data_IF_205240877722
#
_entry.id   IF_205240877722
#
_cell.length_a   1.000
_cell.length_b   1.000
_cell.length_c   1.000
_cell.angle_alpha   90.00
_cell.angle_beta   90.00
_cell.angle_gamma   90.00
#
_symmetry.space_group_name_H-M   'P 1'
#
loop_
_entity.id
_entity.type
_entity.pdbx_description
1 polymer ?
#
# COMPACT_ATOMS: atom_id res chain seq x y z
N UNK A 1 2.37 -2.05 -27.66
CA UNK A 1 2.16 -0.84 -26.39
C UNK A 1 2.79 0.23 -26.48
N UNK A 2 3.23 1.15 -26.80
CA UNK A 2 4.12 2.36 -26.65
C UNK A 2 4.19 3.10 -25.52
N UNK A 3 4.74 2.82 -24.56
CA UNK A 3 4.96 3.99 -23.62
C UNK A 3 5.95 5.00 -23.49
N UNK A 4 5.31 5.91 -24.05
CA UNK A 4 6.17 7.23 -24.11
C UNK A 4 6.76 7.94 -22.74
N UNK A 5 7.23 7.20 -22.17
CA UNK A 5 8.43 8.03 -21.01
C UNK A 5 8.88 8.94 -21.76
N UNK A 6 8.08 10.53 -21.44
CA UNK A 6 8.78 11.78 -21.32
C UNK A 6 9.41 12.52 -20.27
N UNK A 7 10.62 12.41 -20.19
CA UNK A 7 11.32 13.20 -18.69
C UNK A 7 11.71 14.36 -19.30
N UNK A 8 11.00 15.62 -18.92
CA UNK A 8 11.59 17.10 -19.30
C UNK A 8 12.34 17.25 -18.10
N UNK A 9 13.61 18.03 -18.35
CA UNK A 9 14.50 18.69 -17.78
C UNK A 9 14.91 20.15 -18.06
N UNK A 10 14.20 20.79 -16.57
CA UNK A 10 15.01 22.25 -16.83
C UNK A 10 16.17 22.48 -15.67
N UNK A 11 16.97 23.55 -16.77
CA UNK A 11 18.38 23.95 -16.20
C UNK A 11 17.76 25.43 -15.41
N UNK A 12 18.77 26.28 -13.97
CA UNK A 12 18.55 27.17 -14.00
C UNK A 12 18.81 28.42 -14.86
N UNK A 13 19.06 28.20 -15.91
CA UNK A 13 20.05 29.11 -16.82
C UNK A 13 21.41 29.01 -17.00
N UNK A 14 21.96 28.50 -16.37
CA UNK A 14 23.66 28.44 -15.94
C UNK A 14 24.21 27.35 -16.65
N UNK A 15 22.95 26.47 -17.51
CA UNK A 15 23.47 25.08 -18.53
C UNK A 15 23.83 23.87 -17.70
N UNK A 16 24.11 23.54 -16.53
CA UNK A 16 24.95 22.73 -16.12
C UNK A 16 23.70 22.15 -15.03
N UNK A 17 22.80 23.06 -14.39
CA UNK A 17 22.17 21.82 -13.07
C UNK A 17 20.83 22.03 -13.65
N UNK A 18 20.34 20.50 -13.78
CA UNK A 18 19.35 19.95 -13.28
C UNK A 18 18.27 20.38 -12.49
N UNK A 19 17.26 21.53 -11.99
CA UNK A 19 16.10 21.88 -11.12
C UNK A 19 15.05 21.41 -11.19
N UNK A 20 14.49 20.76 -12.12
CA UNK A 20 12.91 20.05 -12.13
C UNK A 20 12.75 18.59 -12.90
N UNK A 21 12.39 17.66 -12.47
CA UNK A 21 12.01 16.35 -13.40
C UNK A 21 10.00 17.00 -13.80
N UNK A 22 10.34 16.56 -14.44
CA UNK A 22 8.50 16.36 -15.19
C UNK A 22 8.53 15.10 -15.80
N UNK A 23 7.35 13.98 -15.17
CA UNK A 23 7.15 12.88 -15.39
C UNK A 23 5.28 12.67 -15.96
N UNK A 24 5.35 12.93 -17.38
CA UNK A 24 4.07 12.60 -18.35
C UNK A 24 4.00 11.01 -18.20
N UNK A 25 2.61 10.52 -17.91
CA UNK A 25 2.62 9.62 -17.34
C UNK A 25 0.88 9.15 -18.16
N UNK A 26 -0.03 8.25 -18.13
CA UNK A 26 -1.14 7.86 -18.93
C UNK A 26 -1.99 8.22 -17.52
N UNK A 27 -3.39 8.78 -17.65
CA UNK A 27 -3.94 8.75 -16.69
C UNK A 27 -4.64 7.48 -16.57
N UNK A 28 -4.65 7.13 -15.06
CA UNK A 28 -5.31 5.74 -14.61
C UNK A 28 -4.39 4.56 -15.27
N UNK A 29 -3.02 4.67 -15.27
CA UNK A 29 -2.16 3.50 -15.41
C UNK A 29 -1.43 3.27 -14.00
N UNK A 30 -0.77 2.32 -13.70
CA UNK A 30 -0.46 2.07 -12.56
C UNK A 30 0.77 2.91 -12.35
N UNK A 31 1.42 4.08 -13.30
CA UNK A 31 2.47 4.56 -12.78
C UNK A 31 1.70 6.25 -12.18
N UNK A 32 0.98 6.73 -12.81
CA UNK A 32 -0.07 7.72 -12.48
C UNK A 32 -0.57 7.38 -11.48
N UNK A 33 -1.26 5.97 -10.87
CA UNK A 33 -1.75 5.72 -9.65
C UNK A 33 -0.83 5.82 -8.68
N UNK A 34 0.59 5.44 -8.93
CA UNK A 34 1.41 5.48 -7.72
C UNK A 34 2.27 7.18 -7.70
N UNK A 35 1.53 7.74 -8.35
CA UNK A 35 2.56 8.95 -8.25
C UNK A 35 1.38 9.35 -7.61
N UNK A 36 -0.01 9.34 -7.82
CA UNK A 36 -1.22 10.57 -6.88
C UNK A 36 -0.92 9.77 -5.05
N UNK A 37 -0.69 7.97 -5.47
CA UNK A 37 -1.22 7.64 -4.18
C UNK A 37 0.60 8.07 -3.21
N UNK A 38 1.40 7.91 -3.64
CA UNK A 38 2.98 8.20 -3.16
C UNK A 38 2.65 10.14 -2.81
N UNK A 39 2.58 10.96 -3.58
CA UNK A 39 1.66 12.80 -3.37
C UNK A 39 0.56 12.28 -1.88
N UNK A 40 -0.02 11.94 -2.02
CA UNK A 40 -1.35 11.99 -1.17
C UNK A 40 -1.28 11.44 -0.21
N UNK A 41 -0.35 10.45 0.44
CA UNK A 41 0.67 9.88 1.27
C UNK A 41 1.15 10.45 1.95
N UNK A 42 1.95 11.43 1.43
CA UNK A 42 3.39 11.93 1.73
C UNK A 42 2.74 13.17 2.09
N UNK A 43 1.65 13.69 1.79
CA UNK A 43 1.01 15.12 2.22
C UNK A 43 0.37 14.67 3.42
N UNK A 44 -0.33 13.51 3.92
CA UNK A 44 -1.33 13.19 4.84
C UNK A 44 -0.23 12.84 5.85
N UNK A 45 0.68 12.62 5.85
CA UNK A 45 1.93 11.68 7.07
C UNK A 45 3.08 12.62 7.12
N UNK A 46 3.21 13.68 7.68
CA UNK A 46 4.17 14.83 7.71
C UNK A 46 5.41 14.03 7.96
N UNK A 47 5.43 13.00 9.32
CA UNK A 47 6.95 13.11 9.82
C UNK A 47 6.82 11.69 8.22
N UNK A 48 6.89 11.18 7.51
CA UNK A 48 6.93 10.08 6.47
C UNK A 48 7.30 11.23 5.65
N UNK A 49 6.55 12.52 5.29
CA UNK A 49 7.56 13.44 4.21
C UNK A 49 8.78 14.23 4.44
N UNK A 50 8.90 14.16 6.24
CA UNK A 50 10.23 14.83 6.86
C UNK A 50 11.44 14.00 6.66
N UNK A 51 11.18 12.43 6.40
CA UNK A 51 11.97 11.34 6.19
C UNK A 51 12.76 11.41 4.96
N UNK A 52 11.61 11.56 3.71
CA UNK A 52 12.06 11.55 2.71
C UNK A 52 12.57 12.33 2.19
N UNK A 53 12.32 14.22 2.89
CA UNK A 53 13.11 14.78 2.43
C UNK A 53 14.54 14.88 2.83
N UNK A 54 14.77 14.29 4.51
CA UNK A 54 15.76 14.22 4.88
C UNK A 54 17.06 13.16 4.14
N UNK A 55 16.42 12.18 3.64
CA UNK A 55 17.17 11.55 3.08
C UNK A 55 17.97 11.91 1.37
N UNK A 56 16.44 12.64 0.82
CA UNK A 56 16.80 13.17 -0.32
C UNK A 56 18.41 14.36 0.23
N UNK A 57 18.31 15.04 0.99
CA UNK A 57 19.28 16.11 1.33
C UNK A 57 20.69 15.28 1.85
N UNK A 58 20.57 13.96 2.45
CA UNK A 58 21.84 13.23 2.37
C UNK A 58 22.15 12.74 1.21
N UNK A 59 21.60 12.20 0.55
CA UNK A 59 22.11 11.69 -0.92
C UNK A 59 22.70 12.44 -1.72
N UNK A 60 21.99 13.45 -1.75
CA UNK A 60 22.97 14.77 -2.58
C UNK A 60 23.98 15.16 -2.16
N UNK A 61 24.19 14.98 -1.14
CA UNK A 61 25.51 15.56 -0.34
C UNK A 61 26.66 14.88 -0.31
N UNK A 62 26.01 13.17 -0.61
CA UNK A 62 26.93 11.77 -0.75
C UNK A 62 27.51 11.52 -2.34
N UNK A 63 26.66 12.33 -3.28
CA UNK A 63 26.32 12.59 -4.69
C UNK A 63 27.96 12.99 -5.40
N UNK A 64 28.59 11.91 -5.75
CA UNK A 64 29.79 12.59 -6.60
C UNK A 64 29.59 13.34 -8.19
N UNK A 65 29.94 14.09 -8.41
CA UNK A 65 29.88 14.83 -9.65
C UNK A 65 29.40 13.90 -10.64
N UNK A 66 30.18 12.93 -10.69
CA UNK A 66 30.23 12.06 -12.49
C UNK A 66 29.42 11.14 -12.42
N UNK A 67 28.63 10.58 -10.93
CA UNK A 67 28.22 9.46 -11.02
C UNK A 67 26.73 9.64 -10.23
N UNK A 68 26.64 10.74 -9.33
CA UNK A 68 25.97 11.09 -8.30
C UNK A 68 24.33 10.91 -8.71
N UNK A 69 23.59 10.69 -10.15
CA UNK A 69 22.38 10.61 -10.18
C UNK A 69 21.84 9.32 -10.21
N UNK A 70 22.49 8.32 -10.38
CA UNK A 70 22.62 6.50 -10.01
C UNK A 70 22.28 6.56 -8.73
N UNK A 71 23.42 6.98 -7.57
CA UNK A 71 23.73 6.97 -6.31
C UNK A 71 22.75 7.20 -5.63
N UNK A 72 22.27 8.74 -6.40
CA UNK A 72 20.55 9.29 -5.42
C UNK A 72 19.44 8.78 -6.00
N UNK A 73 19.82 8.08 -7.00
CA UNK A 73 18.43 7.37 -7.23
C UNK A 73 18.55 5.93 -6.65
N UNK A 74 19.40 5.30 -6.37
CA UNK A 74 19.49 4.03 -5.90
C UNK A 74 18.97 3.86 -4.63
N UNK A 75 19.98 5.25 -3.90
CA UNK A 75 19.69 5.18 -2.43
C UNK A 75 18.18 5.44 -1.59
N UNK A 76 17.26 6.04 -2.59
CA UNK A 76 16.18 6.23 -2.31
C UNK A 76 14.94 5.13 -2.69
N UNK A 77 15.95 4.43 -4.04
CA UNK A 77 14.40 3.51 -4.15
C UNK A 77 13.98 2.45 -3.05
N UNK A 78 14.86 2.18 -2.23
CA UNK A 78 13.81 1.09 -1.08
C UNK A 78 12.73 1.98 -0.34
N UNK A 79 13.32 3.23 0.22
CA UNK A 79 12.08 3.78 0.33
C UNK A 79 10.75 4.66 -0.55
N UNK A 80 10.97 4.70 -1.53
CA UNK A 80 10.07 4.96 -2.80
C UNK A 80 9.29 3.68 -2.43
N UNK A 81 9.48 2.72 -2.65
CA UNK A 81 9.45 1.07 -2.56
C UNK A 81 8.37 0.95 -1.48
N UNK A 82 9.01 0.79 -0.33
CA UNK A 82 8.58 0.42 0.64
C UNK A 82 6.94 1.85 1.20
N UNK A 83 7.07 3.07 0.72
CA UNK A 83 6.24 4.15 0.88
C UNK A 83 5.19 4.02 0.07
N UNK A 84 5.06 3.43 -1.52
CA UNK A 84 4.19 2.92 -2.36
C UNK A 84 3.01 1.98 -1.71
N UNK A 85 3.90 0.96 -1.17
CA UNK A 85 3.36 0.09 -0.84
C UNK A 85 2.01 0.53 0.51
N UNK A 86 2.79 1.27 1.62
CA UNK A 86 1.55 2.27 2.12
C UNK A 86 0.63 3.14 1.90
N UNK A 87 1.37 3.52 0.55
CA UNK A 87 0.28 4.54 0.28
C UNK A 87 -0.52 4.05 -0.73
N UNK A 88 -0.70 2.90 -0.86
CA UNK A 88 -1.68 1.98 -1.94
C UNK A 88 -2.70 1.84 -0.70
N UNK A 89 -2.48 0.58 0.43
CA UNK A 89 -3.26 0.51 1.38
C UNK A 89 -4.13 1.94 1.37
N UNK A 90 -3.16 2.99 2.20
CA UNK A 90 -4.22 4.10 2.28
C UNK A 90 -4.81 4.44 1.76
N UNK A 91 -4.71 4.64 0.39
CA UNK A 91 -5.40 5.61 -0.88
C UNK A 91 -6.99 4.12 -0.94
N UNK A 92 -6.75 3.36 0.04
CA UNK A 92 -8.54 2.82 0.30
C UNK A 92 -9.41 2.83 1.04
N UNK A 93 -8.88 3.80 2.48
CA UNK A 93 -9.02 4.33 3.77
C UNK A 93 -10.63 4.75 3.26
N UNK A 94 -11.33 4.07 4.53
CA UNK A 94 -13.14 4.31 4.72
C UNK A 94 -13.88 4.04 2.71
N UNK A 95 -13.24 3.90 1.67
CA UNK A 95 -13.56 3.46 0.64
C UNK A 95 -14.32 2.13 0.59
N UNK A 96 -15.42 2.09 -0.10
CA UNK A 96 -16.24 0.95 -0.67
C UNK A 96 -15.30 0.25 -2.07
N UNK A 97 -15.10 -0.94 -1.98
CA UNK A 97 -14.36 -1.67 -2.76
C UNK A 97 -15.43 -3.38 -2.65
N UNK A 98 -14.83 -3.81 -3.78
CA UNK A 98 -15.34 -5.45 -4.10
C UNK A 98 -14.38 -5.91 -4.13
N UNK A 99 -14.81 -7.21 -2.83
CA UNK A 99 -13.69 -8.24 -2.28
C UNK A 99 -14.64 -9.53 -2.75
N UNK A 100 -13.20 -10.15 -3.71
CA UNK A 100 -13.36 -11.44 -3.87
C UNK A 100 -13.18 -12.38 -2.68
N UNK A 101 -13.96 -13.05 -2.52
CA UNK A 101 -13.61 -14.45 -1.54
C UNK A 101 -13.10 -15.89 -2.02
N UNK A 102 -11.80 -15.65 -1.55
CA UNK A 102 -10.55 -16.70 -2.07
C UNK A 102 -10.79 -18.01 -0.54
N UNK A 103 -11.20 -17.48 0.18
CA UNK A 103 -11.15 -18.12 2.33
C UNK A 103 -12.82 -18.00 2.50
N UNK A 104 -13.65 -18.93 1.86
CA UNK A 104 -14.74 -18.44 2.62
C UNK A 104 -14.86 -19.12 4.31
N UNK A 105 -15.65 -18.01 5.19
CA UNK A 105 -15.30 -18.53 6.56
C UNK A 105 -15.77 -19.67 6.64
N UNK A 106 -15.23 -20.42 7.75
CA UNK A 106 -15.36 -22.09 7.95
C UNK A 106 -14.31 -22.73 7.20
N UNK A 107 -13.25 -22.20 5.94
CA UNK A 107 -12.63 -22.77 4.94
C UNK A 107 -11.25 -22.84 6.06
N UNK A 108 -10.39 -24.20 5.60
CA UNK A 108 -8.93 -24.59 5.99
C UNK A 108 -7.90 -23.95 5.47
N UNK A 109 -7.12 -23.50 5.82
CA UNK A 109 -6.02 -22.80 5.13
C UNK A 109 -5.28 -23.74 4.59
N UNK A 110 -4.92 -23.40 2.98
CA UNK A 110 -4.24 -24.44 2.46
C UNK A 110 -3.13 -24.92 2.39
N UNK A 111 -1.89 -24.22 2.58
CA UNK A 111 -1.42 -24.94 3.67
C UNK A 111 -0.74 -25.38 5.41
N UNK A 112 -1.93 -25.16 6.43
CA UNK A 112 -1.87 -24.91 7.43
C UNK A 112 -3.32 -25.74 7.77
N UNK A 113 -3.42 -27.19 7.79
CA UNK A 113 -4.51 -27.70 8.15
C UNK A 113 -5.62 -27.36 9.30
N UNK A 114 -4.70 -26.63 10.32
CA UNK A 114 -5.09 -26.77 11.84
C UNK A 114 -5.77 -25.07 11.75
N UNK A 115 -5.51 -24.45 10.76
CA UNK A 115 -5.77 -22.67 10.77
C UNK A 115 -6.97 -22.88 9.82
N UNK A 116 -8.23 -22.64 10.72
CA UNK A 116 -9.85 -22.41 10.01
C UNK A 116 -9.83 -20.78 10.29
N UNK A 117 -10.30 -20.40 9.13
CA UNK A 117 -10.65 -18.84 8.86
C UNK A 117 -12.21 -18.61 9.67
N UNK A 118 -12.16 -17.92 10.59
CA UNK A 118 -13.24 -17.76 11.36
C UNK A 118 -13.90 -16.09 10.77
N UNK A 119 -14.05 -15.53 9.41
CA UNK A 119 -14.53 -14.84 8.90
C UNK A 119 -13.91 -14.99 7.10
N UNK A 120 -14.66 -14.26 6.21
CA UNK A 120 -14.56 -14.30 4.92
C UNK A 120 -13.17 -13.53 4.77
N UNK A 121 -12.06 -13.93 3.77
CA UNK A 121 -11.16 -13.81 4.08
C UNK A 121 -10.96 -13.68 2.16
N UNK A 122 -10.01 -12.62 1.57
CA UNK A 122 -10.27 -12.11 0.20
C UNK A 122 -9.53 -11.44 -0.49
N UNK A 123 -9.43 -11.01 -1.59
CA UNK A 123 -8.64 -9.59 -2.36
C UNK A 123 -9.49 -8.61 -3.11
N UNK A 124 -8.89 -7.37 -3.05
CA UNK A 124 -9.18 -6.80 -4.17
C UNK A 124 -8.93 -6.76 -5.30
N UNK A 125 -9.66 -7.04 -6.34
CA UNK A 125 -8.91 -7.61 -8.06
C UNK A 125 -8.50 -6.45 -8.63
N UNK A 126 -7.27 -6.99 -9.23
CA UNK A 126 -6.15 -5.94 -10.12
C UNK A 126 -5.58 -4.85 -9.34
N UNK A 127 -5.87 -4.89 -8.32
CA UNK A 127 -5.21 -4.17 -7.15
C UNK A 127 -4.03 -4.82 -6.24
N UNK A 128 -2.89 -4.89 -7.00
CA UNK A 128 -1.85 -5.50 -6.61
C UNK A 128 -0.74 -5.13 -5.23
N UNK A 129 -0.40 -5.62 -4.07
CA UNK A 129 0.11 -5.24 -3.12
C UNK A 129 1.73 -5.18 -2.98
N UNK A 130 2.60 -5.98 -1.84
CA UNK A 130 4.09 -5.72 -1.69
C UNK A 130 4.50 -6.82 -2.23
N UNK A 131 3.61 -7.99 -2.50
CA UNK A 131 4.45 -9.05 -2.81
C UNK A 131 4.14 -9.57 -4.55
N UNK A 132 3.43 -8.55 -5.25
CA UNK A 132 2.53 -8.50 -6.62
C UNK A 132 1.58 -9.69 -6.38
N UNK A 133 0.68 -9.93 -5.53
CA UNK A 133 -0.31 -10.65 -5.76
C UNK A 133 -1.79 -9.57 -4.54
N UNK A 134 -2.67 -10.11 -5.28
CA UNK A 134 -3.60 -8.87 -4.83
C UNK A 134 -3.72 -8.75 -3.73
N UNK A 135 -4.04 -7.09 -3.11
CA UNK A 135 -4.23 -6.93 -2.13
C UNK A 135 -5.32 -7.60 -1.11
N UNK A 136 -5.18 -7.81 0.04
CA UNK A 136 -5.65 -9.07 1.09
C UNK A 136 -6.94 -8.41 1.65
N UNK A 137 -8.02 -8.77 2.13
CA UNK A 137 -8.85 -8.21 2.65
C UNK A 137 -9.42 -9.19 3.74
N UNK A 138 -9.29 -9.20 5.16
CA UNK A 138 -10.50 -9.54 5.76
C UNK A 138 -12.09 -9.24 5.89
N UNK A 139 -13.06 -9.77 5.51
CA UNK A 139 -14.19 -9.12 5.64
C UNK A 139 -14.94 -8.99 6.81
N UNK A 140 -15.07 -8.74 7.57
CA UNK A 140 -15.82 -8.62 8.93
C UNK A 140 -17.44 -8.37 8.71
N UNK A 141 -18.33 -9.18 9.76
CA UNK A 141 -19.77 -8.75 10.36
C UNK A 141 -20.78 -9.36 9.04
N UNK A 142 -19.98 -10.48 8.00
CA UNK A 142 -20.74 -11.22 7.41
C UNK A 142 -20.28 -12.84 6.94
N UNK A 143 -21.15 -13.27 8.16
CA UNK A 143 -21.37 -14.68 9.35
C UNK A 143 -21.58 -15.52 8.20
N UNK A 144 -21.36 -15.73 6.82
CA UNK A 144 -22.24 -16.77 5.78
C UNK A 144 -21.18 -17.04 5.04
N UNK A 145 -20.69 -17.84 4.33
CA UNK A 145 -19.64 -17.82 3.29
C UNK A 145 -20.43 -17.38 1.98
N UNK A 146 -19.57 -16.59 1.61
CA UNK A 146 -20.13 -15.39 0.19
C UNK A 146 -18.87 -15.95 -0.58
N UNK A 147 -19.27 -15.61 -1.83
CA UNK A 147 -18.16 -15.44 -3.48
C UNK A 147 -17.22 -13.96 -3.28
N UNK A 148 -18.32 -13.37 -3.08
CA UNK A 148 -17.96 -11.93 -3.37
C UNK A 148 -18.80 -11.12 -2.92
N UNK A 149 -18.49 -9.97 -1.86
CA UNK A 149 -19.34 -9.00 -1.18
C UNK A 149 -18.57 -7.38 -1.50
N UNK A 150 -19.59 -6.62 -1.69
CA UNK A 150 -18.62 -4.93 -1.81
C UNK A 150 -18.69 -4.52 -0.04
N UNK A 151 -17.88 -3.45 0.06
CA UNK A 151 -17.92 -3.90 2.10
C UNK A 151 -17.31 -2.32 1.89
N UNK A 152 -17.22 -1.63 2.87
CA UNK A 152 -16.69 -0.53 3.20
C UNK A 152 -15.23 -0.67 4.38
N UNK A 153 -14.49 0.06 3.88
CA UNK A 153 -12.87 -0.62 4.50
C UNK A 153 -12.85 0.25 5.63
N UNK A 154 -12.57 0.31 7.03
CA UNK A 154 -13.06 0.50 8.55
C UNK A 154 -11.72 -0.09 8.89
N UNK A 155 -10.49 -0.82 8.47
CA UNK A 155 -9.26 -0.93 9.37
C UNK A 155 -8.41 -1.09 8.58
N UNK A 156 -7.03 -0.97 8.84
CA UNK A 156 -5.53 -1.61 8.18
C UNK A 156 -5.17 -2.25 9.19
N UNK A 157 -4.87 -3.35 8.77
CA UNK A 157 -3.14 -4.37 9.42
C UNK A 157 -2.46 -3.86 8.69
N UNK A 158 -1.38 -2.76 9.55
CA UNK A 158 -0.09 -2.68 9.62
C UNK A 158 0.59 -4.04 9.83
N UNK A 159 1.54 -4.45 9.27
CA UNK A 159 2.50 -5.55 9.99
C UNK A 159 3.81 -4.83 9.51
N UNK A 160 5.10 -4.92 10.35
CA UNK A 160 6.05 -4.71 10.67
C UNK A 160 6.93 -5.14 10.21
N UNK A 161 6.87 -6.73 10.32
CA UNK A 161 7.77 -7.52 9.42
C UNK A 161 7.15 -8.33 8.63
N UNK A 162 6.52 -7.86 7.41
CA UNK A 162 6.03 -8.45 6.48
C UNK A 162 6.26 -7.33 5.35
N UNK A 163 5.59 -7.74 3.94
CA UNK A 163 6.45 -6.88 3.08
C UNK A 163 4.66 -5.90 2.72
N UNK A 164 3.17 -6.96 3.49
CA UNK A 164 2.13 -5.90 2.82
C UNK A 164 1.50 -6.04 3.95
N UNK A 165 0.71 -5.04 3.94
CA UNK A 165 -0.43 -4.39 4.92
C UNK A 165 -1.73 -5.42 4.31
N UNK A 166 -2.47 -5.46 5.26
CA UNK A 166 -4.02 -5.72 5.07
C UNK A 166 -5.55 -4.88 5.30
N UNK A 167 -6.27 -4.82 4.68
CA UNK A 167 -7.29 -4.41 5.07
C UNK A 167 -8.63 -4.98 5.63
N UNK A 168 -8.86 -4.69 6.13
CA UNK A 168 -10.51 -4.51 7.13
C UNK A 168 -11.69 -4.06 6.41
N UNK A 169 -12.75 -5.09 5.95
CA UNK A 169 -14.07 -4.62 5.57
C UNK A 169 -14.71 -4.78 6.19
N UNK A 170 -16.22 -4.17 6.22
CA UNK A 170 -17.51 -4.41 6.66
C UNK A 170 -18.34 -3.61 5.81
N UNK A 171 -19.69 -4.39 5.99
CA UNK A 171 -21.12 -4.08 5.17
C UNK A 171 -21.30 -2.09 5.67
N UNK A 172 -21.63 -1.57 4.89
CA UNK A 172 -21.91 0.12 4.95
C UNK A 172 -22.62 0.30 6.14
N UNK A 173 -22.34 0.67 6.96
CA UNK A 173 -22.47 1.24 8.61
C UNK A 173 -22.75 0.53 9.53
N UNK A 174 -22.03 -0.39 9.57
CA UNK A 174 -21.59 -1.59 10.64
C UNK A 174 -20.02 -0.84 11.13
N UNK A 175 -20.12 -0.81 12.44
CA UNK A 175 -18.59 -0.84 12.82
C UNK A 175 -17.58 -1.50 13.95
N UNK A 176 -16.95 -1.50 14.00
CA UNK A 176 -16.38 -2.48 15.35
C UNK A 176 -14.76 -1.63 15.57
N UNK A 177 -15.20 -2.32 16.98
CA UNK A 177 -14.23 -1.62 17.83
C UNK A 177 -12.40 -2.02 16.94
N UNK A 178 -11.62 -1.53 18.29
CA UNK A 178 -10.10 -1.79 17.71
C UNK A 178 -9.80 -3.57 18.34
N UNK A 179 -10.20 -3.91 19.50
CA UNK A 179 -10.68 -5.01 19.88
C UNK A 179 -11.20 -6.33 19.32
N UNK A 180 -12.42 -6.32 18.89
CA UNK A 180 -13.13 -6.70 18.17
C UNK A 180 -12.23 -7.17 16.75
N UNK A 181 -11.34 -6.33 16.15
CA UNK A 181 -11.13 -6.55 15.06
C UNK A 181 -9.86 -7.35 15.26
N UNK A 182 -8.94 -6.71 16.00
CA UNK A 182 -7.70 -7.26 16.69
C UNK A 182 -8.25 -8.88 16.89
N UNK A 183 -9.26 -9.26 17.40
CA UNK A 183 -9.86 -10.63 18.41
C UNK A 183 -9.78 -11.47 16.60
N UNK A 184 -11.07 -10.90 15.89
CA UNK A 184 -11.43 -11.53 14.80
C UNK A 184 -9.91 -11.98 14.02
N UNK A 185 -9.43 -11.28 13.38
CA UNK A 185 -7.48 -11.31 12.50
C UNK A 185 -6.73 -11.88 13.35
N UNK A 186 -6.70 -12.11 14.89
CA UNK A 186 -5.82 -13.15 15.82
C UNK A 186 -5.83 -14.60 14.94
N UNK A 187 -6.39 -15.17 14.47
CA UNK A 187 -6.30 -16.41 14.11
C UNK A 187 -4.90 -16.40 13.27
N UNK A 188 -4.83 -15.49 12.51
CA UNK A 188 -3.45 -15.00 11.14
C UNK A 188 -2.35 -14.17 11.78
N UNK A 189 -2.90 -13.08 12.55
CA UNK A 189 -2.03 -11.95 12.73
C UNK A 189 -1.44 -12.34 14.02
N UNK A 190 -1.88 -13.11 15.11
CA UNK A 190 -0.63 -13.65 15.62
C UNK A 190 0.52 -14.02 15.29
N UNK A 191 0.96 -14.88 14.00
CA UNK A 191 2.00 -14.93 13.59
C UNK A 191 2.86 -13.71 13.40
N UNK A 192 2.32 -12.52 13.42
CA UNK A 192 2.87 -11.15 12.56
C UNK A 192 3.18 -10.38 13.70
N UNK A 193 4.04 -9.44 13.46
CA UNK A 193 4.20 -7.85 14.25
C UNK A 193 3.25 -6.74 14.29
N UNK A 194 1.98 -7.31 14.37
CA UNK A 194 0.72 -5.73 13.45
C UNK A 194 0.38 -5.57 14.31
N UNK A 195 0.31 -3.75 13.91
CA UNK A 195 -1.15 -2.92 14.64
C UNK A 195 -2.28 -2.67 13.83
N UNK A 196 -3.17 -2.29 14.39
CA UNK A 196 -4.52 -1.99 13.68
C UNK A 196 -4.79 -0.55 14.25
N UNK A 197 -4.98 0.19 12.29
CA UNK A 197 -5.25 1.09 12.83
C UNK A 197 -6.98 1.78 12.50
N UNK A 198 -7.67 1.91 13.07
CA UNK A 198 -9.14 2.59 12.75
C UNK A 198 -9.17 3.79 11.88
N UNK A 199 -10.53 3.72 10.94
CA UNK A 199 -10.43 4.28 10.10
C UNK A 199 -11.86 5.04 10.28
#
# INVERSE_FOLDING_TARGET
>A
MYYLYSSTSYYDGTGDLQTHFIHIVKTGSMDWRNYINFRDYLNSTPAVAKVYEDLKVLLAKQAPVDNGREKYLRGKHDFIVYTLKKALVYSYREKMVDVIIDRPIGSVHPKYEDMIYPLNYGFIPNVFGGDDEELDVYLMGVNVPVKEYKAKVIAIVHRHNDVEDKLVAAPEGISFTKMEIEDAVRFQEQYFESEIEIL
#
